data_IF_653768738732
#
_entry.id   IF_653768738732
#
_cell.length_a   1.000
_cell.length_b   1.000
_cell.length_c   1.000
_cell.angle_alpha   90.00
_cell.angle_beta   90.00
_cell.angle_gamma   90.00
#
_symmetry.space_group_name_H-M   'P 1'
#
loop_
_entity.id
_entity.type
_entity.pdbx_description
1 polymer ?
#
# COMPACT_ATOMS: atom_id res chain seq x y z
N UNK A 1 -10.44 12.05 23.95
CA UNK A 1 -9.21 11.29 25.01
C UNK A 1 -7.65 11.25 24.33
N UNK A 2 -6.76 10.74 25.04
CA UNK A 2 -5.08 10.82 24.81
C UNK A 2 -4.77 9.67 24.32
N UNK A 3 -4.19 8.92 23.94
CA UNK A 3 -3.30 7.93 23.61
C UNK A 3 -2.14 7.72 24.08
N UNK A 4 -2.10 7.93 25.84
CA UNK A 4 -0.59 7.73 26.84
C UNK A 4 0.39 6.67 26.19
N UNK A 5 1.56 7.14 26.13
CA UNK A 5 2.60 6.06 26.32
C UNK A 5 2.54 4.67 27.30
N UNK A 6 2.25 5.10 28.17
CA UNK A 6 1.64 3.66 29.19
C UNK A 6 0.98 2.86 28.22
N UNK A 7 -0.07 3.17 27.47
CA UNK A 7 -0.62 1.99 26.96
C UNK A 7 -0.27 1.24 25.91
N UNK A 8 0.61 2.33 25.45
CA UNK A 8 1.71 1.91 23.89
C UNK A 8 2.69 0.88 24.92
N UNK A 9 3.22 0.55 25.76
CA UNK A 9 4.00 0.39 26.81
C UNK A 9 3.65 -1.02 27.10
N UNK A 10 2.23 -1.18 27.59
CA UNK A 10 1.14 -2.51 28.34
C UNK A 10 0.93 -3.24 26.57
N UNK A 11 0.81 -2.42 25.40
CA UNK A 11 0.46 -3.26 24.25
C UNK A 11 1.78 -4.30 24.19
N UNK A 12 3.35 -3.55 24.39
CA UNK A 12 4.29 -4.33 23.74
C UNK A 12 4.26 -5.39 24.47
N UNK A 13 4.22 -5.30 25.70
CA UNK A 13 4.39 -6.48 26.77
C UNK A 13 3.34 -7.52 26.38
N UNK A 14 2.21 -7.59 26.07
CA UNK A 14 0.98 -7.93 25.69
C UNK A 14 1.54 -9.02 24.12
N UNK A 15 2.35 -8.15 23.45
CA UNK A 15 2.40 -8.94 22.19
C UNK A 15 4.06 -9.32 22.20
N UNK A 16 4.94 -9.30 23.04
CA UNK A 16 5.80 -10.06 23.03
C UNK A 16 6.08 -11.21 22.85
N UNK A 17 5.33 -12.18 22.77
CA UNK A 17 5.50 -13.40 22.10
C UNK A 17 4.24 -13.78 21.24
N UNK A 18 3.52 -12.86 20.50
CA UNK A 18 2.65 -12.97 19.57
C UNK A 18 2.83 -12.47 18.37
N UNK A 19 3.92 -11.39 18.39
CA UNK A 19 3.94 -11.13 17.15
C UNK A 19 6.09 -11.46 16.69
N UNK A 20 5.96 -10.48 15.38
CA UNK A 20 7.43 -11.05 14.72
C UNK A 20 8.14 -9.26 15.06
N UNK A 21 9.43 -9.38 16.19
CA UNK A 21 9.84 -8.22 15.82
C UNK A 21 10.37 -8.15 14.76
N UNK A 22 10.01 -7.03 13.53
CA UNK A 22 10.47 -6.73 11.98
C UNK A 22 11.70 -6.27 11.68
N UNK A 23 11.97 -6.62 10.66
CA UNK A 23 13.51 -6.17 10.29
C UNK A 23 13.37 -4.55 10.28
N UNK A 24 14.67 -3.69 10.95
CA UNK A 24 14.51 -2.42 10.23
C UNK A 24 16.37 -2.27 9.36
N UNK A 25 15.95 -2.33 8.37
CA UNK A 25 17.46 -2.61 7.63
C UNK A 25 17.56 -1.07 6.44
N UNK A 26 18.73 -0.70 6.58
CA UNK A 26 19.34 0.56 5.21
C UNK A 26 19.15 0.14 4.23
N UNK A 27 18.36 0.91 2.81
CA UNK A 27 18.56 0.76 1.73
C UNK A 27 19.77 1.43 1.01
N UNK A 28 20.81 1.01 0.79
CA UNK A 28 21.98 1.95 0.29
C UNK A 28 21.58 2.59 -1.37
N UNK A 29 20.56 1.72 -1.95
CA UNK A 29 19.82 2.23 -3.29
C UNK A 29 19.14 3.47 -3.01
N UNK A 30 18.17 2.92 -2.09
CA UNK A 30 17.36 4.45 -2.03
C UNK A 30 17.94 5.64 -1.24
N UNK A 31 19.03 5.47 -0.47
CA UNK A 31 19.70 6.42 -0.24
C UNK A 31 20.40 6.99 -0.45
N UNK A 32 21.30 6.42 -1.98
CA UNK A 32 21.74 6.99 -2.86
C UNK A 32 21.47 7.84 -3.81
N UNK A 33 19.24 7.40 -4.11
CA UNK A 33 19.40 8.17 -4.73
C UNK A 33 18.32 9.91 -4.52
N UNK A 34 18.16 9.46 -2.48
CA UNK A 34 17.20 10.76 -2.29
C UNK A 34 18.39 11.86 -1.56
N UNK A 35 19.93 11.41 -1.11
CA UNK A 35 20.83 12.05 -0.68
C UNK A 35 20.34 11.90 1.27
N UNK A 36 19.49 11.09 1.55
CA UNK A 36 18.69 10.47 2.85
C UNK A 36 19.09 9.58 3.50
N UNK A 37 19.35 8.84 4.86
CA UNK A 37 19.79 7.73 4.92
C UNK A 37 18.82 7.08 5.11
N UNK A 38 18.21 6.25 4.18
CA UNK A 38 16.60 5.50 4.04
C UNK A 38 16.54 3.98 4.39
N UNK A 39 16.25 4.12 5.92
CA UNK A 39 15.91 2.54 6.26
C UNK A 39 14.17 2.39 6.27
N UNK A 40 13.74 0.62 5.89
CA UNK A 40 12.66 0.03 5.49
C UNK A 40 12.64 -0.52 6.57
N UNK A 41 11.01 -0.58 7.26
CA UNK A 41 10.85 -1.06 8.52
C UNK A 41 10.26 -2.29 7.79
N UNK A 42 10.26 -3.16 7.97
CA UNK A 42 9.60 -4.54 7.06
C UNK A 42 7.98 -5.18 7.49
N UNK A 43 6.98 -4.64 7.97
CA UNK A 43 5.82 -5.09 8.27
C UNK A 43 5.18 -6.06 7.45
N UNK A 44 5.71 -5.76 6.29
CA UNK A 44 4.74 -6.68 4.88
C UNK A 44 5.22 -7.95 5.37
N UNK A 45 6.62 -8.30 6.27
CA UNK A 45 6.99 -9.83 6.78
C UNK A 45 6.37 -9.69 7.99
N UNK A 46 5.59 -9.26 8.69
CA UNK A 46 4.84 -9.58 9.94
C UNK A 46 3.38 -11.34 9.66
N UNK A 47 4.04 -11.63 10.59
CA UNK A 47 3.20 -13.33 10.83
C UNK A 47 1.90 -13.70 9.80
N UNK A 48 1.25 -12.16 9.70
CA UNK A 48 -0.49 -12.14 8.83
C UNK A 48 -0.05 -11.38 7.86
N UNK A 49 1.30 -10.94 7.15
CA UNK A 49 1.82 -10.30 6.14
C UNK A 49 1.57 -8.78 6.25
N UNK A 50 0.85 -8.49 7.31
CA UNK A 50 0.86 -6.88 7.66
C UNK A 50 0.79 -6.57 9.27
N UNK A 51 0.88 -5.22 9.52
CA UNK A 51 1.01 -4.31 10.99
C UNK A 51 0.11 -4.72 11.53
N UNK A 52 -0.99 -5.19 10.60
CA UNK A 52 -2.43 -5.30 11.28
C UNK A 52 -2.61 -6.24 12.52
N UNK A 53 -2.09 -7.27 12.25
CA UNK A 53 -2.01 -7.75 13.88
C UNK A 53 -1.43 -7.51 15.04
N UNK A 54 -0.56 -6.56 15.03
CA UNK A 54 -0.63 -5.49 16.43
C UNK A 54 -1.99 -5.28 17.18
N UNK A 55 -2.30 -4.09 16.29
CA UNK A 55 -3.70 -3.47 16.77
C UNK A 55 -4.77 -4.56 17.59
N UNK A 56 -4.86 -5.53 16.36
CA UNK A 56 -6.08 -6.76 16.71
C UNK A 56 -5.77 -7.66 17.70
N UNK A 57 -4.37 -8.15 17.78
CA UNK A 57 -3.60 -8.63 19.23
C UNK A 57 -4.19 -7.67 20.24
N UNK A 58 -3.83 -6.72 20.73
CA UNK A 58 -3.39 -5.95 21.94
C UNK A 58 -5.07 -5.85 22.13
N UNK A 59 -5.89 -5.20 21.23
CA UNK A 59 -7.28 -5.05 21.49
C UNK A 59 -7.71 -6.38 21.96
N UNK A 60 -7.83 -7.75 21.58
CA UNK A 60 -8.16 -8.72 21.78
C UNK A 60 -7.83 -9.51 23.59
N UNK A 61 -6.42 -9.08 23.31
CA UNK A 61 -5.83 -10.14 24.41
C UNK A 61 -6.24 -8.82 25.58
N UNK A 62 -6.39 -8.00 25.76
CA UNK A 62 -6.78 -6.37 27.27
C UNK A 62 -8.22 -6.87 26.83
N UNK A 63 -8.98 -7.20 26.25
CA UNK A 63 -10.37 -8.07 26.60
C UNK A 63 -10.28 -8.75 26.76
N UNK A 64 -9.83 -10.07 26.76
CA UNK A 64 -9.11 -11.36 27.81
C UNK A 64 -8.78 -11.21 29.08
N UNK A 65 -8.10 -10.42 29.43
CA UNK A 65 -7.73 -10.00 30.71
C UNK A 65 -8.57 -9.30 31.34
N UNK A 66 -9.75 -8.40 30.77
CA UNK A 66 -10.47 -7.99 31.21
C UNK A 66 -11.58 -9.27 31.51
N UNK A 67 -11.99 -9.74 30.82
CA UNK A 67 -13.36 -10.69 30.64
C UNK A 67 -14.16 -10.62 30.10
N UNK A 68 -13.74 -9.35 28.74
CA UNK A 68 -15.09 -8.90 28.39
C UNK A 68 -15.18 -9.16 27.10
N UNK A 69 -14.81 -10.31 26.44
CA UNK A 69 -15.01 -10.63 24.63
C UNK A 69 -15.11 -12.64 25.32
N UNK A 70 -16.17 -12.45 24.66
CA UNK A 70 -16.68 -14.00 23.98
C UNK A 70 -16.17 -14.49 22.68
N UNK A 71 -16.64 -13.88 21.76
CA UNK A 71 -16.57 -13.66 20.73
C UNK A 71 -16.08 -12.55 19.77
N UNK A 72 -14.97 -12.29 18.58
CA UNK A 72 -14.99 -11.74 18.16
C UNK A 72 -15.35 -11.10 16.55
N UNK A 73 -15.81 -9.76 16.21
CA UNK A 73 -16.67 -9.61 14.72
C UNK A 73 -15.48 -8.41 14.47
N UNK A 74 -15.17 -8.50 13.21
CA UNK A 74 -14.78 -7.66 12.13
C UNK A 74 -15.40 -7.55 10.63
N UNK A 75 -15.53 -6.46 10.29
CA UNK A 75 -15.88 -5.97 9.02
C UNK A 75 -14.45 -6.10 8.07
N UNK A 76 -14.03 -7.04 7.66
CA UNK A 76 -13.00 -6.90 6.16
C UNK A 76 -12.72 -7.81 5.88
N UNK A 77 -12.26 -7.45 4.08
CA UNK A 77 -11.61 -8.59 2.89
C UNK A 77 -9.82 -8.63 3.12
N UNK A 78 -9.59 -7.90 4.41
CA UNK A 78 -8.00 -8.03 4.10
C UNK A 78 -7.42 -8.22 5.23
N UNK A 79 -6.04 -7.22 5.72
CA UNK A 79 -5.16 -7.32 6.14
C UNK A 79 -5.82 -7.67 8.07
N UNK A 80 -6.74 -6.44 7.89
CA UNK A 80 -7.30 -6.78 9.33
C UNK A 80 -8.26 -7.82 9.54
N UNK A 81 -8.93 -8.42 8.50
CA UNK A 81 -9.62 -9.66 8.95
C UNK A 81 -8.78 -10.69 9.37
N UNK A 82 -7.92 -10.76 8.80
CA UNK A 82 -6.85 -11.93 9.01
C UNK A 82 -5.89 -11.98 10.16
N UNK A 83 -5.68 -10.19 10.83
CA UNK A 83 -5.16 -10.02 11.93
C UNK A 83 -6.11 -10.61 13.02
N UNK A 84 -7.44 -10.20 12.95
CA UNK A 84 -8.22 -10.24 13.65
C UNK A 84 -8.80 -11.58 13.79
N UNK A 85 -8.79 -13.00 13.18
CA UNK A 85 -8.88 -14.15 12.97
C UNK A 85 -7.50 -15.55 14.18
N UNK A 86 -6.38 -14.73 13.26
CA UNK A 86 -4.88 -14.75 13.94
C UNK A 86 -5.53 -14.58 15.45
N UNK A 87 -5.09 -13.32 15.96
CA UNK A 87 -5.45 -12.65 17.47
C UNK A 87 -6.34 -13.87 18.35
N UNK A 88 -7.89 -14.07 17.56
CA UNK A 88 -8.84 -14.73 18.26
C UNK A 88 -8.52 -16.21 18.35
N UNK A 89 -7.91 -16.67 17.25
CA UNK A 89 -7.75 -18.13 17.43
C UNK A 89 -6.27 -18.27 18.49
N UNK A 90 -5.63 -17.52 18.95
CA UNK A 90 -4.44 -17.79 19.62
C UNK A 90 -4.94 -17.55 21.92
N UNK A 91 -5.80 -16.43 21.33
CA UNK A 91 -6.76 -16.77 23.12
C UNK A 91 -8.04 -17.83 23.06
N UNK A 92 -7.99 -18.58 22.26
CA UNK A 92 -9.68 -19.45 22.12
C UNK A 92 -10.77 -18.63 21.37
N UNK A 93 -10.75 -17.40 21.11
CA UNK A 93 -12.29 -16.86 20.99
C UNK A 93 -12.89 -16.82 19.88
N UNK A 94 -14.06 -17.38 19.26
CA UNK A 94 -14.75 -17.09 18.09
C UNK A 94 -14.73 -16.58 17.23
N UNK A 95 -14.62 -16.25 16.14
CA UNK A 95 -14.09 -15.37 15.13
C UNK A 95 -15.02 -15.57 14.49
N UNK A 96 -16.14 -14.08 13.99
CA UNK A 96 -16.60 -14.27 12.74
C UNK A 96 -16.28 -12.49 11.47
N UNK A 97 -16.16 -12.80 10.73
CA UNK A 97 -15.66 -12.39 10.01
C UNK A 97 -16.34 -11.80 8.72
N UNK A 98 -16.70 -10.78 8.45
CA UNK A 98 -18.03 -9.94 7.68
C UNK A 98 -16.93 -9.13 6.17
N UNK A 99 -17.72 -9.79 4.81
CA UNK A 99 -16.70 -9.48 3.95
C UNK A 99 -17.84 -9.34 2.63
N UNK A 100 -17.50 -8.30 1.69
CA UNK A 100 -18.34 -8.35 0.46
C UNK A 100 -18.19 -9.64 -0.22
N UNK A 101 -19.41 -9.78 -1.04
CA UNK A 101 -19.47 -11.09 -1.84
C UNK A 101 -18.65 -10.97 -2.70
N UNK A 102 -18.29 -10.22 -3.43
CA UNK A 102 -17.21 -9.45 -4.08
C UNK A 102 -15.92 -9.95 -3.55
N UNK A 103 -15.50 -10.22 -2.36
CA UNK A 103 -13.95 -10.89 -2.10
C UNK A 103 -13.78 -11.66 -2.56
N UNK A 104 -12.24 -11.64 -3.14
CA UNK A 104 -11.61 -12.71 -4.00
C UNK A 104 -11.42 -13.98 -3.23
N UNK A 105 -11.71 -15.28 -3.22
CA UNK A 105 -11.84 -16.40 -2.83
C UNK A 105 -10.42 -17.07 -1.88
N UNK A 106 -9.57 -16.03 -2.82
CA UNK A 106 -7.88 -16.28 -1.98
C UNK A 106 -7.65 -15.93 -0.57
N UNK A 107 -8.70 -14.63 -0.48
CA UNK A 107 -8.44 -14.03 0.65
C UNK A 107 -9.74 -14.35 1.63
N UNK A 108 -10.99 -14.97 1.36
CA UNK A 108 -11.64 -15.53 2.20
C UNK A 108 -11.26 -16.76 3.07
N UNK A 109 -10.18 -17.33 1.92
CA UNK A 109 -9.93 -18.85 2.14
C UNK A 109 -8.49 -18.60 3.56
N UNK A 110 -7.40 -17.57 3.21
CA UNK A 110 -6.67 -17.08 3.98
C UNK A 110 -7.31 -16.52 5.47
N UNK A 111 -8.42 -16.08 5.61
CA UNK A 111 -8.78 -15.80 6.41
C UNK A 111 -9.22 -16.82 7.88
N UNK A 112 -10.06 -18.03 7.01
CA UNK A 112 -10.54 -18.91 7.43
C UNK A 112 -9.42 -19.98 7.65
N UNK A 113 -8.47 -20.18 6.88
CA UNK A 113 -7.04 -20.68 7.40
C UNK A 113 -6.10 -20.21 8.93
N UNK A 114 -6.76 -19.14 8.97
CA UNK A 114 -6.99 -18.50 10.53
C UNK A 114 -7.84 -19.10 11.87
N UNK A 115 -8.65 -20.31 11.37
CA UNK A 115 -9.70 -20.22 12.23
C UNK A 115 -10.62 -19.51 12.45
N UNK A 116 -11.48 -18.48 11.38
CA UNK A 116 -12.14 -17.10 11.89
C UNK A 116 -13.67 -17.93 10.50
N UNK A 117 -14.97 -17.88 11.31
CA UNK A 117 -15.79 -17.97 10.39
C UNK A 117 -16.48 -16.96 9.08
N UNK A 118 -16.00 -17.05 8.05
CA UNK A 118 -16.13 -15.62 6.67
C UNK A 118 -17.51 -15.70 6.90
N UNK A 119 -18.28 -15.01 6.51
CA UNK A 119 -19.46 -14.41 6.28
C UNK A 119 -19.53 -13.69 4.98
N UNK A 120 -20.09 -13.79 3.77
CA UNK A 120 -20.14 -13.53 2.52
C UNK A 120 -21.25 -12.45 2.49
N UNK A 121 -21.43 -11.15 2.89
CA UNK A 121 -22.41 -10.35 3.00
C UNK A 121 -22.62 -9.05 1.86
N UNK A 122 -23.79 -7.93 1.74
CA UNK A 122 -23.85 -7.12 1.24
C UNK A 122 -22.91 -7.00 -0.53
N UNK A 123 -22.57 -5.71 -1.25
CA UNK A 123 -21.89 -5.50 -2.28
C UNK A 123 -20.99 -5.09 -2.07
N UNK A 124 -20.46 -4.18 -0.78
CA UNK A 124 -19.61 -2.94 -0.29
C UNK A 124 -19.05 -3.22 1.35
N UNK A 125 -18.53 -2.44 1.68
CA UNK A 125 -17.85 -2.57 3.04
C UNK A 125 -19.00 -2.10 3.51
N UNK A 126 -19.85 -0.91 3.26
CA UNK A 126 -20.97 -0.57 4.70
C UNK A 126 -22.06 -1.65 4.68
N UNK A 127 -22.12 -2.50 3.82
CA UNK A 127 -23.10 -4.19 3.63
C UNK A 127 -22.33 -4.61 4.89
N UNK A 128 -21.42 -4.48 4.48
CA UNK A 128 -20.05 -6.07 5.26
C UNK A 128 -20.65 -5.38 6.84
N UNK A 129 -20.29 -4.27 7.23
CA UNK A 129 -20.07 -3.39 8.47
C UNK A 129 -21.40 -3.48 9.47
N UNK A 130 -22.95 -3.10 8.48
CA UNK A 130 -23.75 -3.19 8.64
C UNK A 130 -23.98 -4.59 9.11
N UNK A 131 -23.81 -5.73 8.52
CA UNK A 131 -23.96 -7.42 9.27
C UNK A 131 -23.50 -7.27 10.18
N UNK A 132 -22.05 -6.90 10.37
CA UNK A 132 -20.89 -7.18 11.28
C UNK A 132 -21.56 -6.72 12.87
N UNK A 133 -22.21 -5.41 12.55
CA UNK A 133 -22.93 -4.70 13.81
C UNK A 133 -24.49 -5.45 14.47
N UNK A 134 -24.97 -5.87 13.48
CA UNK A 134 -26.06 -6.99 13.33
C UNK A 134 -25.85 -8.13 14.38
N UNK A 135 -24.85 -8.92 13.59
CA UNK A 135 -23.96 -10.04 14.14
C UNK A 135 -23.79 -9.85 16.03
N UNK A 136 -23.03 -8.63 16.41
CA UNK A 136 -22.64 -8.29 17.50
C UNK A 136 -23.65 -7.91 18.51
N UNK A 137 -25.19 -7.47 17.94
CA UNK A 137 -26.00 -7.22 18.75
C UNK A 137 -27.15 -8.54 18.86
N UNK A 138 -27.09 -9.36 18.21
CA UNK A 138 -27.87 -10.26 18.24
C UNK A 138 -27.27 -12.10 18.67
N UNK A 139 -25.68 -11.42 18.79
CA UNK A 139 -24.63 -12.36 19.42
C UNK A 139 -24.05 -12.02 21.07
N UNK A 140 -24.72 -11.13 21.14
CA UNK A 140 -23.30 -10.24 21.86
C UNK A 140 -22.14 -10.42 22.06
N UNK A 141 -21.09 -10.52 20.87
CA UNK A 141 -19.84 -10.48 20.28
C UNK A 141 -19.95 -8.84 20.61
N UNK A 142 -18.10 -9.14 20.48
CA UNK A 142 -17.21 -7.80 20.64
C UNK A 142 -17.07 -7.54 19.27
N UNK A 143 -17.33 -6.09 18.37
CA UNK A 143 -16.39 -6.06 17.84
C UNK A 143 -15.20 -5.07 17.76
N UNK A 144 -13.98 -5.49 16.67
CA UNK A 144 -12.87 -5.62 16.76
C UNK A 144 -12.53 -4.00 15.56
N UNK A 145 -12.49 -3.03 15.68
CA UNK A 145 -12.62 -1.84 14.78
C UNK A 145 -10.96 -2.28 14.22
N UNK A 146 -11.44 -1.60 12.67
CA UNK A 146 -9.75 -1.90 11.95
C UNK A 146 -9.24 -0.59 12.23
N UNK A 147 -9.30 0.60 13.26
CA UNK A 147 -8.33 1.74 13.39
C UNK A 147 -8.67 2.49 14.60
N UNK A 148 -9.85 3.01 14.85
CA UNK A 148 -10.79 4.05 15.38
C UNK A 148 -11.08 3.28 16.66
N UNK A 149 -9.75 2.79 17.38
CA UNK A 149 -10.04 2.26 18.69
C UNK A 149 -8.46 1.97 19.25
N UNK A 150 -8.61 2.48 21.24
CA UNK A 150 -7.57 3.31 21.35
C UNK A 150 -6.44 1.93 21.74
N UNK A 151 -7.10 1.31 21.99
CA UNK A 151 -6.28 -0.47 21.53
C UNK A 151 -5.45 -0.89 21.13
N UNK A 152 -6.48 -0.53 19.64
CA UNK A 152 -5.85 -0.76 18.59
C UNK A 152 -4.53 -0.12 18.10
N UNK A 153 -5.43 1.45 18.32
CA UNK A 153 -3.96 2.04 18.14
C UNK A 153 -2.42 2.00 18.81
N UNK A 154 -2.89 1.63 20.47
CA UNK A 154 -1.81 1.26 21.09
C UNK A 154 -1.00 0.45 20.42
N UNK A 155 -1.56 -0.84 20.10
CA UNK A 155 -1.02 -2.01 19.23
C UNK A 155 -0.33 -1.51 18.65
N UNK A 156 -0.56 -0.98 17.33
CA UNK A 156 -0.17 -0.43 16.24
C UNK A 156 1.21 0.49 16.85
N UNK A 157 1.18 1.23 17.62
CA UNK A 157 2.23 2.44 18.45
C UNK A 157 3.29 1.70 18.80
N UNK A 158 3.35 0.47 19.02
CA UNK A 158 4.65 -0.46 19.64
C UNK A 158 5.45 -0.55 18.34
N UNK A 159 5.18 -0.33 17.04
CA UNK A 159 6.07 0.18 16.06
C UNK A 159 7.13 0.70 16.33
N UNK A 160 6.44 2.01 16.91
CA UNK A 160 7.22 3.51 17.41
C UNK A 160 8.33 2.96 17.79
N UNK A 161 8.08 2.11 19.13
CA UNK A 161 8.88 1.73 20.24
C UNK A 161 10.48 0.53 19.77
N UNK A 162 10.10 -0.32 18.89
CA UNK A 162 10.83 -1.01 17.90
C UNK A 162 11.75 0.08 16.99
N UNK A 163 10.95 1.11 16.26
CA UNK A 163 11.99 1.87 15.72
C UNK A 163 13.27 2.94 16.50
N UNK A 164 12.65 3.06 17.19
CA UNK A 164 13.79 3.96 18.10
C UNK A 164 15.00 2.80 18.90
N UNK A 165 14.37 2.06 19.44
CA UNK A 165 15.27 0.59 19.56
C UNK A 165 16.42 0.50 18.78
N UNK A 166 15.72 0.30 17.44
CA UNK A 166 16.68 -0.31 16.56
C UNK A 166 17.40 0.85 15.45
N UNK A 167 17.00 1.88 15.83
CA UNK A 167 17.57 3.48 15.01
C UNK A 167 17.31 4.81 16.28
N UNK A 168 18.06 4.53 17.74
CA UNK A 168 17.50 6.05 18.46
C UNK A 168 18.01 6.84 17.70
N UNK A 169 18.81 7.39 16.46
CA UNK A 169 18.96 8.60 16.18
C UNK A 169 18.38 9.35 14.66
N UNK A 170 17.06 8.43 14.90
CA UNK A 170 15.89 8.57 13.81
C UNK A 170 15.77 9.87 13.66
N UNK A 171 15.79 10.91 12.42
CA UNK A 171 15.36 11.98 12.01
C UNK A 171 13.66 11.85 11.85
N UNK A 172 13.37 10.94 10.70
CA UNK A 172 11.80 11.02 9.92
C UNK A 172 11.61 9.76 10.26
N UNK A 173 10.28 9.40 10.58
CA UNK A 173 9.39 8.37 10.25
C UNK A 173 8.27 8.80 9.32
N UNK A 174 8.08 8.09 8.00
CA UNK A 174 6.93 8.10 7.05
C UNK A 174 5.94 6.68 6.96
N UNK A 175 5.03 7.05 7.66
CA UNK A 175 3.96 5.81 7.59
C UNK A 175 2.00 6.03 7.15
N UNK A 176 2.00 5.12 6.34
CA UNK A 176 1.00 5.39 5.39
C UNK A 176 -0.70 5.30 6.31
N UNK A 177 -1.38 6.17 5.72
CA UNK A 177 -2.60 6.51 6.41
C UNK A 177 -3.88 6.23 5.73
N UNK A 178 -4.70 4.71 6.32
CA UNK A 178 -5.71 5.28 5.67
C UNK A 178 -6.74 5.54 6.69
N UNK A 179 -7.56 4.94 7.46
CA UNK A 179 -8.53 4.73 8.56
C UNK A 179 -7.39 5.62 10.07
N UNK A 180 -6.02 5.85 9.68
CA UNK A 180 -5.35 6.63 10.53
C UNK A 180 -5.16 5.92 11.69
N UNK A 181 -5.28 4.01 12.12
CA UNK A 181 -5.04 3.47 13.32
C UNK A 181 -2.98 3.22 13.10
N UNK A 182 -2.96 3.02 12.20
CA UNK A 182 -1.40 2.78 12.26
C UNK A 182 -0.18 4.14 12.75
N UNK A 183 -0.24 5.27 12.01
CA UNK A 183 -0.16 6.55 11.96
C UNK A 183 -0.33 7.13 13.20
N UNK A 184 -1.82 7.44 13.78
CA UNK A 184 -1.84 8.05 14.99
C UNK A 184 -1.34 6.51 15.94
N UNK A 185 -0.76 5.78 16.50
CA UNK A 185 -0.30 5.25 17.25
C UNK A 185 1.22 5.04 17.11
N UNK A 186 1.78 4.81 16.03
CA UNK A 186 3.09 5.95 15.52
C UNK A 186 3.54 6.87 16.10
N UNK A 187 2.92 7.90 15.89
CA UNK A 187 2.86 9.31 16.06
C UNK A 187 2.93 10.04 17.64
N UNK A 188 1.58 9.15 18.05
CA UNK A 188 1.47 9.04 19.49
C UNK A 188 2.74 8.77 19.96
N UNK A 189 3.43 7.73 19.99
CA UNK A 189 4.43 6.56 21.01
C UNK A 189 5.76 7.60 20.14
N UNK A 190 6.14 8.01 19.07
CA UNK A 190 7.05 8.69 19.27
C UNK A 190 7.65 10.13 19.33
N UNK A 191 6.04 10.77 19.93
CA UNK A 191 6.07 11.99 19.96
C UNK A 191 6.34 12.51 21.65
N UNK A 192 5.38 11.13 22.11
CA UNK A 192 5.66 11.37 23.79
C UNK A 192 7.58 10.63 24.21
N UNK A 193 8.10 9.96 23.29
CA UNK A 193 9.45 9.67 23.40
C UNK A 193 10.41 10.65 23.10
N UNK A 194 10.33 10.82 22.02
CA UNK A 194 11.39 11.58 21.41
C UNK A 194 10.57 12.56 20.51
N UNK A 195 10.37 13.85 20.52
CA UNK A 195 9.36 14.93 19.94
C UNK A 195 9.98 15.62 19.52
N UNK A 196 11.46 15.12 18.86
CA UNK A 196 12.03 15.69 18.23
C UNK A 196 12.38 15.12 16.44
N UNK A 197 11.82 13.83 16.36
CA UNK A 197 11.39 13.23 15.37
C UNK A 197 10.43 13.49 14.68
N UNK A 198 10.25 14.23 13.07
CA UNK A 198 9.66 14.04 12.45
C UNK A 198 8.79 12.91 12.08
N UNK A 199 7.24 13.05 12.34
CA UNK A 199 6.04 12.00 11.89
C UNK A 199 5.10 12.61 10.75
N UNK A 200 5.75 12.00 9.79
CA UNK A 200 5.03 12.21 8.10
C UNK A 200 4.12 10.74 7.81
N UNK A 201 2.52 11.30 8.16
CA UNK A 201 1.83 10.58 6.93
C UNK A 201 1.53 10.99 5.70
N UNK A 202 1.74 9.64 5.10
CA UNK A 202 1.13 9.69 3.29
C UNK A 202 -0.25 8.99 2.93
N UNK A 203 -1.06 9.90 2.02
CA UNK A 203 -2.28 8.68 1.86
C UNK A 203 -2.00 8.70 -0.11
N UNK A 204 -2.41 7.83 -0.04
CA UNK A 204 -3.05 7.78 -1.73
C UNK A 204 -4.13 9.75 -1.99
N UNK A 205 -3.63 9.90 -3.41
CA UNK A 205 -3.98 11.41 -3.76
C UNK A 205 -5.62 10.78 -4.13
N UNK A 206 -6.13 9.46 -4.19
CA UNK A 206 -7.23 9.25 -5.06
C UNK A 206 -7.84 8.97 -3.36
N UNK A 207 -7.52 8.53 -1.99
CA UNK A 207 -8.13 8.67 -0.84
C UNK A 207 -7.33 9.45 -0.17
N UNK A 208 -8.10 11.15 -0.31
CA UNK A 208 -7.22 11.44 0.49
C UNK A 208 -7.53 12.59 2.23
N UNK A 209 -9.10 11.48 3.00
CA UNK A 209 -10.07 12.27 3.84
C UNK A 209 -8.91 12.24 5.20
N UNK A 210 -7.65 11.53 5.83
CA UNK A 210 -7.09 12.03 6.92
C UNK A 210 -5.96 13.30 6.17
N UNK A 211 -5.63 12.97 5.12
CA UNK A 211 -4.97 14.38 4.59
C UNK A 211 -5.74 16.04 4.70
N UNK A 212 -6.93 15.74 4.06
CA UNK A 212 -8.03 16.92 3.97
C UNK A 212 -8.25 16.93 5.47
N UNK A 213 -8.69 16.03 6.38
CA UNK A 213 -8.68 16.33 7.65
C UNK A 213 -8.06 17.12 8.63
N UNK A 214 -6.18 16.69 8.54
CA UNK A 214 -5.42 17.05 9.22
C UNK A 214 -4.93 18.59 8.49
N UNK A 215 -5.10 18.55 7.01
CA UNK A 215 -5.60 20.52 6.99
C UNK A 215 -6.30 21.20 7.50
N UNK A 216 -7.61 20.72 7.57
CA UNK A 216 -8.59 21.65 7.77
C UNK A 216 -8.60 21.35 9.89
N UNK A 217 -7.88 20.58 10.13
CA UNK A 217 -7.75 20.51 11.66
C UNK A 217 -9.37 19.89 12.14
N UNK A 218 -9.72 19.43 11.26
CA UNK A 218 -11.19 18.66 11.52
C UNK A 218 -11.43 17.30 10.88
N UNK A 219 -12.29 16.44 11.32
CA UNK A 219 -12.87 15.35 11.10
C UNK A 219 -13.76 15.75 9.47
N UNK A 220 -12.88 15.05 8.16
CA UNK A 220 -13.61 15.31 7.21
C UNK A 220 -13.59 14.05 6.21
N UNK A 221 -15.04 13.62 5.92
CA UNK A 221 -15.02 12.34 5.11
C UNK A 221 -14.97 12.63 3.30
N UNK A 222 -14.75 11.73 3.17
CA UNK A 222 -14.62 11.72 0.98
C UNK A 222 -15.63 11.23 0.55
N UNK A 223 -16.63 11.69 -0.51
CA UNK A 223 -17.74 10.83 -0.88
C UNK A 223 -17.40 9.67 -1.92
N UNK A 224 -16.07 9.84 -2.66
CA UNK A 224 -15.35 8.73 -3.46
C UNK A 224 -14.43 8.28 -2.66
N UNK A 225 -13.66 7.23 -3.31
CA UNK A 225 -12.43 7.03 -3.04
C UNK A 225 -12.25 6.19 -4.53
N UNK A 226 -10.78 6.58 -5.33
CA UNK A 226 -10.44 5.81 -6.62
C UNK A 226 -8.80 5.46 -6.21
N UNK A 227 -8.12 4.71 -5.76
CA UNK A 227 -6.47 4.45 -5.92
C UNK A 227 -6.80 3.40 -5.85
N UNK A 228 -5.44 2.24 -6.72
CA UNK A 228 -4.81 1.31 -6.30
C UNK A 228 -4.53 0.65 -4.99
N UNK A 229 -4.08 1.82 -3.71
CA UNK A 229 -3.99 0.97 -3.14
C UNK A 229 -5.25 0.96 -2.07
N UNK A 230 -6.26 -0.26 -1.94
CA UNK A 230 -6.84 -0.13 -1.53
C UNK A 230 -6.88 -0.55 0.36
N UNK A 231 -5.51 -1.02 0.68
CA UNK A 231 -5.59 -0.56 1.95
C UNK A 231 -5.75 -0.15 3.05
N UNK A 232 -5.57 1.20 2.55
CA UNK A 232 -5.81 2.92 2.14
C UNK A 232 -6.60 3.63 1.94
N UNK A 233 -7.62 2.82 1.13
CA UNK A 233 -8.76 3.85 0.35
C UNK A 233 -10.04 3.65 1.75
N UNK A 234 -10.14 4.85 2.27
CA UNK A 234 -10.97 4.61 3.51
C UNK A 234 -11.80 5.80 3.37
N UNK A 235 -13.22 6.31 3.07
CA UNK A 235 -14.09 7.51 3.04
C UNK A 235 -14.10 8.27 4.04
N UNK A 236 -14.08 7.65 5.23
CA UNK A 236 -14.49 7.98 6.67
C UNK A 236 -13.42 7.42 7.63
N UNK A 237 -12.51 8.63 8.03
CA UNK A 237 -11.58 8.59 9.29
C UNK A 237 -11.81 8.12 10.31
N UNK A 238 -11.25 8.03 11.22
CA UNK A 238 -11.76 7.35 12.28
C UNK A 238 -11.31 9.02 13.01
N UNK A 239 -12.67 8.67 14.05
CA UNK A 239 -12.90 10.22 14.90
C UNK A 239 -12.11 10.19 15.92
N UNK A 240 -11.41 9.66 16.55
CA UNK A 240 -10.40 9.44 17.23
C UNK A 240 -9.16 9.68 16.85
N UNK A 241 -8.76 8.47 15.77
CA UNK A 241 -7.32 8.85 14.65
C UNK A 241 -6.78 9.71 14.44
N UNK A 242 -8.32 11.00 13.80
CA UNK A 242 -8.32 12.04 13.26
C UNK A 242 -7.39 12.99 14.76
N UNK A 243 -8.17 12.98 15.48
CA UNK A 243 -7.94 13.47 16.95
C UNK A 243 -6.40 13.32 17.20
N UNK A 244 -5.99 12.14 17.18
CA UNK A 244 -4.49 12.02 17.44
C UNK A 244 -3.34 12.09 16.76
N UNK A 245 -3.74 12.16 15.54
CA UNK A 245 -2.92 12.47 13.99
C UNK A 245 -2.60 14.02 14.24
N UNK A 246 -4.52 14.74 14.48
CA UNK A 246 -4.08 16.58 14.38
C UNK A 246 -3.29 16.76 15.82
N UNK A 247 -2.91 15.91 16.71
CA UNK A 247 -1.78 16.18 18.14
C UNK A 247 -0.78 15.99 17.60
N UNK A 248 -0.27 15.09 17.56
CA UNK A 248 0.63 14.42 17.09
C UNK A 248 1.90 13.77 15.73
N UNK A 249 1.09 14.52 14.76
CA UNK A 249 1.82 14.21 13.26
C UNK A 249 1.97 15.61 12.93
N UNK A 250 3.06 15.73 12.24
CA UNK A 250 4.11 17.23 12.18
C UNK A 250 3.16 17.56 10.68
N UNK A 251 3.57 16.69 9.65
CA UNK A 251 3.24 16.59 8.11
C UNK A 251 2.37 15.51 7.70
N UNK A 252 1.47 15.82 6.50
CA UNK A 252 0.60 15.07 5.42
C UNK A 252 1.26 15.30 4.05
N UNK A 253 1.34 14.17 3.46
CA UNK A 253 1.66 14.64 2.42
C UNK A 253 1.00 13.52 1.29
N UNK A 254 0.32 13.29 0.08
CA UNK A 254 -0.20 12.64 -0.72
C UNK A 254 0.70 12.23 -2.24
N UNK A 255 0.80 10.64 -2.16
CA UNK A 255 1.24 10.40 -3.37
C UNK A 255 0.29 9.73 -4.42
N UNK A 256 0.84 9.71 -5.60
CA UNK A 256 -0.50 9.28 -6.76
C UNK A 256 -0.17 7.83 -7.11
N UNK A 257 -1.65 6.97 -7.91
CA UNK A 257 -1.04 6.01 -7.81
C UNK A 257 0.17 5.15 -9.29
N UNK A 258 0.65 6.58 -9.69
CA UNK A 258 2.13 6.09 -10.66
C UNK A 258 2.95 6.35 -9.64
N UNK A 259 3.35 6.96 -9.05
CA UNK A 259 4.83 7.14 -7.91
C UNK A 259 4.39 5.95 -6.55
N UNK A 260 3.48 5.45 -6.60
CA UNK A 260 3.19 3.85 -5.56
C UNK A 260 3.25 2.61 -6.28
N UNK A 261 3.14 2.60 -7.92
CA UNK A 261 3.90 1.70 -8.74
C UNK A 261 5.10 1.32 -8.94
N UNK A 262 5.61 3.03 -9.30
CA UNK A 262 7.04 2.69 -9.32
C UNK A 262 7.76 2.16 -8.07
N UNK A 263 7.26 2.51 -6.67
CA UNK A 263 8.32 2.50 -5.66
C UNK A 263 7.59 1.00 -5.22
N UNK A 264 6.73 0.15 -5.30
CA UNK A 264 6.42 -1.06 -6.04
C UNK A 264 7.42 -2.01 -6.63
N UNK A 265 7.56 -1.18 -7.95
CA UNK A 265 8.92 -1.78 -8.67
C UNK A 265 9.85 -1.93 -8.27
N UNK A 266 10.22 -0.60 -7.64
CA UNK A 266 11.25 -0.70 -7.23
C UNK A 266 12.01 -1.62 -6.05
N UNK A 267 10.68 -1.47 -4.49
CA UNK A 267 10.85 -2.84 -3.56
C UNK A 267 11.44 -3.92 -4.56
N UNK A 268 10.31 -4.65 -5.12
CA UNK A 268 10.54 -5.74 -5.74
C UNK A 268 12.38 -5.88 -6.76
N UNK A 269 12.58 -5.05 -7.48
CA UNK A 269 13.94 -5.03 -8.05
C UNK A 269 15.28 -4.96 -7.20
N UNK A 270 14.71 -4.38 -6.10
CA UNK A 270 16.13 -4.00 -5.17
C UNK A 270 16.19 -4.55 -4.20
N UNK A 271 15.03 -4.65 -3.51
CA UNK A 271 14.91 -5.01 -2.03
C UNK A 271 14.25 -6.34 -1.90
N UNK A 272 13.91 -6.95 -3.38
CA UNK A 272 13.63 -8.66 -3.23
C UNK A 272 12.37 -8.26 -2.65
N UNK A 273 11.30 -7.45 -2.21
CA UNK A 273 9.79 -7.44 -1.40
C UNK A 273 9.03 -7.19 -1.61
N UNK A 274 8.16 -7.86 -2.07
CA UNK A 274 6.59 -7.62 -1.96
C UNK A 274 6.00 -7.43 -1.25
N UNK A 275 5.25 -5.68 -1.44
CA UNK A 275 4.66 -5.05 -0.42
C UNK A 275 3.59 -4.41 -1.39
N UNK A 276 2.01 -4.57 -0.86
CA UNK A 276 0.88 -3.83 -0.90
C UNK A 276 0.89 -2.56 -1.41
N UNK A 277 0.69 -2.16 -2.42
CA UNK A 277 0.31 -0.15 -2.60
C UNK A 277 0.27 0.62 -1.17
N UNK A 278 -0.56 0.05 -0.54
CA UNK A 278 -0.60 1.35 0.71
C UNK A 278 0.53 1.34 1.23
N UNK A 279 1.43 -0.02 1.61
CA UNK A 279 2.85 -0.34 2.14
C UNK A 279 3.60 0.25 1.55
N UNK A 280 3.49 0.50 -0.15
CA UNK A 280 4.75 1.53 -0.42
C UNK A 280 4.50 2.79 -0.63
N UNK A 281 3.81 2.94 0.14
CA UNK A 281 3.31 4.83 0.19
C UNK A 281 3.89 5.63 0.21
N UNK A 282 4.83 5.12 1.74
CA UNK A 282 6.04 5.67 2.16
C UNK A 282 7.13 6.11 1.45
N UNK A 283 7.90 4.97 1.34
CA UNK A 283 8.75 5.16 0.34
C UNK A 283 8.51 6.01 -1.24
N UNK A 284 7.26 5.75 -1.80
CA UNK A 284 6.76 6.47 -2.71
C UNK A 284 6.55 7.82 -2.39
N UNK A 285 6.80 8.42 -1.10
CA UNK A 285 6.97 9.45 -0.93
C UNK A 285 8.29 10.60 -0.08
N UNK A 286 9.13 9.32 -0.17
CA UNK A 286 10.50 9.51 0.21
C UNK A 286 11.07 9.83 -0.89
N UNK A 287 10.52 9.51 -2.22
CA UNK A 287 11.22 9.50 -3.70
C UNK A 287 10.62 10.14 -4.92
N UNK A 288 9.63 10.91 -4.23
CA UNK A 288 8.72 12.29 -4.92
C UNK A 288 9.29 13.69 -4.65
N UNK A 289 10.25 13.77 -3.81
CA UNK A 289 10.27 15.08 -3.90
C UNK A 289 10.02 16.19 -2.67
N UNK A 290 8.84 15.12 -2.70
CA UNK A 290 7.99 16.37 -1.74
C UNK A 290 8.22 16.78 0.00
N UNK A 291 9.17 16.20 0.10
CA UNK A 291 9.55 16.04 1.16
C UNK A 291 11.13 16.32 1.66
N UNK A 292 11.46 17.15 2.42
CA UNK A 292 12.81 17.77 2.56
C UNK A 292 13.79 16.50 3.77
N UNK A 293 14.13 15.55 2.82
CA UNK A 293 14.84 14.46 3.46
C UNK A 293 16.46 14.48 3.51
N UNK A 294 16.95 15.37 2.56
CA UNK A 294 18.52 14.93 2.54
C UNK A 294 18.90 15.27 3.77
N UNK A 295 20.05 14.59 3.66
CA UNK A 295 21.03 14.35 5.21
C UNK A 295 20.32 13.59 5.94
N UNK A 296 18.92 13.54 6.24
CA UNK A 296 18.46 12.78 7.28
C UNK A 296 18.41 11.45 7.65
N UNK A 297 17.97 10.88 8.17
CA UNK A 297 18.16 9.52 8.93
C UNK A 297 16.02 8.96 8.73
N UNK A 298 15.51 8.85 7.57
CA UNK A 298 14.59 8.19 7.28
C UNK A 298 14.19 6.92 7.29
N UNK A 299 12.92 6.63 8.71
CA UNK A 299 12.65 5.03 8.05
C UNK A 299 11.05 5.58 7.52
N UNK A 300 10.99 4.16 6.20
CA UNK A 300 9.58 3.92 5.74
C UNK A 300 9.26 3.31 6.18
N UNK A 301 8.00 2.96 6.61
CA UNK A 301 7.02 1.83 7.30
C UNK A 301 6.44 1.07 6.01
N UNK A 302 6.69 0.16 5.08
CA UNK A 302 6.66 -0.85 4.30
C UNK A 302 5.04 -1.63 5.38
N UNK A 303 3.96 -1.09 5.16
CA UNK A 303 3.05 -1.62 6.20
C UNK A 303 2.32 -3.40 6.12
N UNK A 304 2.52 -3.70 4.64
CA UNK A 304 2.04 -5.15 4.62
C UNK A 304 2.32 -5.48 3.05
N UNK A 305 2.15 -6.63 2.66
CA UNK A 305 2.67 -7.28 1.36
C UNK A 305 0.91 -8.41 1.54
N UNK A 306 -0.02 -8.19 1.78
CA UNK A 306 -0.69 -8.90 0.92
C UNK A 306 -1.85 -8.27 -0.19
N UNK A 307 -1.04 -8.84 -0.96
CA UNK A 307 -1.23 -8.22 -2.22
C UNK A 307 -1.57 -9.35 -3.47
N UNK A 308 -2.71 -9.22 -4.04
CA UNK A 308 -3.37 -10.20 -4.94
C UNK A 308 -2.49 -10.71 -5.94
N UNK A 309 -1.99 -11.68 -6.53
CA UNK A 309 -0.86 -12.03 -7.19
C UNK A 309 -1.10 -11.44 -9.12
N UNK A 310 -2.24 -11.89 -9.38
CA UNK A 310 -2.98 -11.44 -10.19
C UNK A 310 -2.68 -9.47 -10.45
N UNK A 311 -2.87 -8.94 -9.43
CA UNK A 311 -2.90 -7.60 -9.33
C UNK A 311 -1.46 -7.23 -9.33
N UNK A 312 -0.37 -8.02 -9.24
CA UNK A 312 0.81 -7.97 -9.24
C UNK A 312 1.95 -7.11 -10.68
N UNK A 313 0.72 -8.19 -11.50
CA UNK A 313 1.19 -7.79 -12.79
C UNK A 313 0.83 -6.29 -13.45
N UNK A 314 -0.32 -5.99 -13.14
CA UNK A 314 -0.78 -4.92 -13.61
C UNK A 314 -0.02 -3.39 -12.91
N UNK A 315 0.22 -3.90 -11.91
CA UNK A 315 1.49 -2.88 -11.08
C UNK A 315 2.81 -2.59 -11.81
N UNK A 316 3.18 -3.77 -11.79
CA UNK A 316 4.73 -4.03 -12.76
C UNK A 316 4.45 -3.18 -13.76
N UNK A 317 3.53 -3.48 -14.44
CA UNK A 317 3.30 -3.04 -16.13
C UNK A 317 3.33 -1.35 -15.39
N UNK A 318 1.98 -0.79 -15.40
CA UNK A 318 2.18 0.68 -14.51
C UNK A 318 3.32 0.78 -14.31
N UNK A 319 4.12 0.54 -12.95
CA UNK A 319 5.24 0.88 -12.78
C UNK A 319 6.79 0.87 -14.09
N UNK A 320 6.55 0.30 -14.63
CA UNK A 320 7.37 0.00 -16.09
C UNK A 320 7.31 1.44 -17.18
N UNK A 321 6.03 1.32 -17.22
CA UNK A 321 5.61 2.54 -17.94
C UNK A 321 6.12 4.10 -17.40
N UNK A 322 5.93 4.27 -15.93
CA UNK A 322 5.98 5.07 -15.23
C UNK A 322 7.22 5.56 -15.30
N UNK A 323 8.24 4.55 -15.01
CA UNK A 323 10.09 4.54 -15.15
C UNK A 323 10.22 4.61 -16.98
N UNK A 324 9.47 5.02 -18.10
CA UNK A 324 9.90 4.93 -19.41
C UNK A 324 10.52 3.76 -19.63
N UNK A 325 10.85 2.42 -18.83
CA UNK A 325 11.19 1.16 -19.32
C UNK A 325 10.28 0.55 -20.84
N UNK A 326 8.98 0.91 -20.76
CA UNK A 326 8.47 0.24 -21.63
C UNK A 326 8.08 1.34 -22.40
N UNK A 327 7.78 1.45 -24.06
CA UNK A 327 7.63 2.29 -25.32
C UNK A 327 6.48 1.55 -25.27
N UNK A 328 5.35 2.35 -25.82
CA UNK A 328 4.26 1.85 -26.82
C UNK A 328 3.95 2.66 -27.83
N UNK A 329 4.25 2.17 -28.99
CA UNK A 329 3.82 2.74 -29.89
C UNK A 329 2.81 2.38 -31.30
N UNK A 330 1.83 3.19 -32.01
CA UNK A 330 1.35 2.66 -33.17
C UNK A 330 2.38 3.70 -34.69
N UNK A 331 2.56 2.66 -35.24
CA UNK A 331 2.92 3.19 -37.09
C UNK A 331 2.24 3.08 -38.23
N UNK A 332 1.84 3.26 -39.10
CA UNK A 332 1.24 2.82 -40.00
C UNK A 332 2.95 2.01 -40.79
N UNK A 333 2.65 1.19 -42.25
CA UNK A 333 2.81 0.65 -43.22
C UNK A 333 2.58 -0.03 -43.81
N UNK A 334 2.86 -0.38 -44.89
CA UNK A 334 1.95 -0.85 -46.43
C UNK A 334 2.41 -2.38 -46.34
N UNK A 335 0.46 -2.59 -46.36
CA UNK A 335 0.59 -3.92 -46.16
C UNK A 335 1.25 -4.81 -47.04
N UNK A 336 2.46 -4.88 -47.07
CA UNK A 336 3.38 -5.55 -48.06
C UNK A 336 4.01 -6.85 -47.33
N UNK A 337 4.18 -7.96 -47.97
CA UNK A 337 5.94 -8.66 -47.15
C UNK A 337 6.98 -8.17 -47.01
N UNK A 338 7.44 -8.35 -45.90
CA UNK A 338 8.95 -7.66 -45.41
C UNK A 338 8.56 -6.26 -44.72
N UNK A 339 7.54 -5.78 -44.91
CA UNK A 339 6.94 -4.23 -44.21
C UNK A 339 7.15 -4.84 -42.35
N UNK A 340 6.60 -5.62 -42.41
CA UNK A 340 7.15 -5.72 -40.59
C UNK A 340 8.26 -6.32 -39.91
N UNK A 341 9.08 -7.05 -41.31
CA UNK A 341 10.55 -7.67 -41.15
C UNK A 341 11.82 -6.61 -40.88
N UNK A 342 11.20 -5.19 -41.70
CA UNK A 342 11.95 -4.51 -41.79
C UNK A 342 12.04 -3.29 -40.34
N UNK A 343 10.44 -3.36 -40.05
CA UNK A 343 10.18 -2.43 -38.77
C UNK A 343 11.21 -3.38 -37.38
N UNK A 344 10.39 -4.67 -37.41
CA UNK A 344 11.64 -5.44 -36.54
C UNK A 344 12.89 -5.52 -36.50
N UNK A 345 13.63 -5.29 -37.72
CA UNK A 345 14.60 -5.53 -37.86
C UNK A 345 15.29 -4.05 -37.07
N UNK A 346 14.73 -2.90 -37.25
CA UNK A 346 15.34 -1.48 -36.73
C UNK A 346 15.27 -1.84 -35.28
N UNK A 347 14.04 -1.93 -34.61
CA UNK A 347 13.93 -2.18 -33.27
C UNK A 347 14.88 -2.88 -33.02
N UNK A 348 15.18 -4.27 -33.25
CA UNK A 348 16.36 -5.39 -33.00
C UNK A 348 18.02 -4.63 -32.76
N UNK A 349 18.14 -3.53 -34.20
CA UNK A 349 19.10 -2.48 -34.21
C UNK A 349 19.20 -1.55 -32.81
N UNK A 350 18.33 -1.45 -32.07
CA UNK A 350 18.31 -0.35 -31.25
C UNK A 350 18.38 -1.06 -29.74
N UNK A 351 18.49 -2.75 -29.92
CA UNK A 351 18.18 -3.39 -28.79
C UNK A 351 16.62 -3.12 -28.14
N UNK A 352 15.81 -2.62 -28.96
CA UNK A 352 14.70 -2.53 -28.09
C UNK A 352 13.84 -4.20 -28.31
N UNK A 353 13.89 -4.94 -27.12
CA UNK A 353 13.13 -6.09 -27.13
C UNK A 353 11.54 -5.94 -27.06
N UNK A 354 11.00 -6.49 -28.32
CA UNK A 354 9.15 -6.38 -28.72
C UNK A 354 8.26 -7.24 -27.97
N UNK A 355 7.66 -7.04 -26.99
CA UNK A 355 6.80 -7.97 -26.15
C UNK A 355 5.25 -7.75 -26.79
N UNK A 356 5.12 -7.16 -27.30
CA UNK A 356 3.57 -7.11 -28.40
C UNK A 356 3.99 -6.54 -29.52
N UNK A 357 3.02 -7.35 -30.70
CA UNK A 357 2.78 -6.89 -32.10
C UNK A 357 1.48 -6.63 -32.28
N UNK A 358 0.76 -6.13 -32.58
CA UNK A 358 -0.97 -6.25 -33.15
C UNK A 358 -0.97 -5.54 -34.43
N UNK A 359 -1.46 -6.33 -35.50
CA UNK A 359 -1.32 -5.87 -36.79
C UNK A 359 -2.73 -5.37 -37.16
N UNK A 360 -3.36 -3.92 -37.27
CA UNK A 360 -4.63 -3.54 -37.88
C UNK A 360 -4.91 -3.28 -39.00
N UNK A 361 -5.82 -3.67 -39.78
CA UNK A 361 -5.84 -3.86 -40.86
C UNK A 361 -7.41 -3.28 -41.17
N UNK A 362 -8.03 -2.81 -39.99
CA UNK A 362 -8.96 -2.90 -40.50
C UNK A 362 -9.88 -1.51 -39.82
N UNK A 363 -8.92 -0.46 -39.33
CA UNK A 363 -9.43 0.50 -39.06
C UNK A 363 -9.83 1.45 -40.29
N UNK A 364 -10.55 2.61 -40.13
CA UNK A 364 -11.51 3.31 -40.57
C UNK A 364 -10.58 4.21 -41.46
N UNK A 365 -9.18 4.52 -40.46
CA UNK A 365 -8.22 5.69 -40.94
C UNK A 365 -6.78 5.36 -42.14
N UNK A 366 -7.41 4.11 -42.83
CA UNK A 366 -6.07 2.93 -43.23
C UNK A 366 -6.49 3.37 -45.33
N UNK A 367 -5.74 3.45 -45.67
CA UNK A 367 -5.51 3.12 -47.05
C UNK A 367 -6.03 1.85 -47.41
N UNK A 368 -6.39 1.42 -48.42
CA UNK A 368 -6.45 -0.11 -48.97
C UNK A 368 -5.30 -1.15 -48.65
N UNK A 369 -3.85 0.01 -48.76
CA UNK A 369 -2.77 -0.96 -48.96
C UNK A 369 -1.83 -0.56 -47.49
N UNK A 370 -2.75 -0.51 -46.44
CA UNK A 370 -2.13 0.22 -45.55
C UNK A 370 -2.25 -0.65 -44.00
N UNK A 371 -1.65 -0.90 -43.52
CA UNK A 371 -2.15 -1.25 -42.03
C UNK A 371 -1.40 -0.77 -40.71
N UNK A 372 -2.03 -0.86 -39.57
CA UNK A 372 -1.48 0.36 -38.24
C UNK A 372 -0.64 -1.25 -37.52
N UNK A 373 0.14 -0.86 -36.97
CA UNK A 373 1.20 -1.69 -36.00
C UNK A 373 1.20 -0.99 -34.86
N UNK A 374 0.59 -1.87 -33.79
CA UNK A 374 0.82 -1.43 -32.14
C UNK A 374 2.14 -1.83 -31.80
N UNK A 375 3.03 -1.63 -31.64
CA UNK A 375 4.26 -2.13 -30.77
C UNK A 375 4.21 -1.48 -29.88
N UNK A 376 4.57 -2.85 -28.31
CA UNK A 376 5.33 -2.03 -27.20
C UNK A 376 6.55 -3.04 -27.07
N UNK A 377 7.32 -2.29 -26.79
CA UNK A 377 9.11 -3.03 -26.53
C UNK A 377 9.68 -2.38 -24.97
N UNK A 378 10.02 -3.33 -24.35
CA UNK A 378 11.15 -2.98 -23.33
C UNK A 378 12.54 -2.32 -23.77
N UNK A 379 12.64 -0.90 -22.97
CA UNK A 379 13.70 -0.17 -23.25
C UNK A 379 14.28 0.31 -22.00
N UNK A 380 15.61 0.43 -22.03
CA UNK A 380 16.61 0.89 -20.88
C UNK A 380 16.31 2.12 -20.42
N UNK A 381 14.91 2.60 -20.72
CA UNK A 381 14.48 3.76 -19.68
C UNK A 381 14.47 5.01 -21.22
N UNK A 382 14.43 6.51 -20.34
CA UNK A 382 13.75 7.24 -20.72
C UNK A 382 14.81 7.88 -22.31
N UNK A 383 15.80 7.96 -21.93
CA UNK A 383 17.17 7.69 -22.98
C UNK A 383 16.74 6.73 -23.87
N UNK A 384 16.81 6.16 -23.66
CA UNK A 384 16.96 4.65 -24.89
C UNK A 384 15.45 4.47 -25.91
N UNK A 385 14.02 5.10 -25.14
CA UNK A 385 12.94 5.00 -25.57
C UNK A 385 13.01 6.50 -26.75
N UNK A 386 13.99 7.34 -26.48
CA UNK A 386 13.79 8.11 -27.14
C UNK A 386 14.98 8.21 -28.69
N UNK A 387 15.78 7.24 -28.13
CA UNK A 387 16.54 6.83 -29.29
C UNK A 387 15.93 6.25 -30.57
N UNK A 388 15.22 5.24 -30.04
CA UNK A 388 14.53 4.41 -30.56
C UNK A 388 13.46 4.66 -31.47
N UNK A 389 12.78 6.19 -31.24
CA UNK A 389 11.74 6.64 -31.84
C UNK A 389 12.42 7.87 -33.03
N UNK A 390 13.15 8.54 -32.44
CA UNK A 390 14.33 9.18 -33.47
C UNK A 390 14.91 7.84 -34.72
N UNK A 391 15.16 7.09 -34.16
CA UNK A 391 16.17 5.89 -34.83
C UNK A 391 14.75 5.49 -36.28
N UNK A 392 13.61 5.14 -35.73
CA UNK A 392 12.38 5.01 -36.64
C UNK A 392 12.15 6.14 -37.55
N UNK A 393 11.84 7.27 -36.86
CA UNK A 393 11.60 8.25 -37.51
C UNK A 393 12.41 8.82 -38.90
N UNK A 394 13.94 8.56 -38.23
CA UNK A 394 15.07 8.39 -39.49
C UNK A 394 14.56 7.30 -40.79
N UNK A 395 13.78 6.00 -40.32
CA UNK A 395 13.89 5.00 -41.25
C UNK A 395 12.43 5.38 -42.12
N UNK A 396 11.80 6.16 -41.89
CA UNK A 396 10.63 7.40 -42.51
C UNK A 396 9.44 6.20 -41.44
N UNK A 397 9.38 5.62 -40.95
CA UNK A 397 7.97 5.49 -39.87
C UNK A 397 7.26 6.72 -39.43
N UNK A 398 6.06 7.03 -39.25
CA UNK A 398 5.09 7.90 -38.53
C UNK A 398 4.77 7.41 -36.69
N UNK A 399 5.65 7.77 -35.99
CA UNK A 399 5.60 6.97 -34.87
C UNK A 399 4.58 7.73 -33.25
N UNK A 400 3.61 7.48 -33.32
CA UNK A 400 2.62 7.53 -32.27
C UNK A 400 2.70 7.08 -31.49
N UNK A 401 3.00 8.04 -30.00
CA UNK A 401 2.99 6.95 -29.12
C UNK A 401 1.66 6.93 -28.29
N UNK A 402 1.31 5.94 -27.29
CA UNK A 402 0.38 5.50 -26.72
C UNK A 402 0.55 5.04 -25.17
#
# INVERSE_FOLDING_TARGET
MDLPLEEIVKAKERLATTIHKTKLEKSTTFSNMTGAEIYLKYENQQKTGSFKIRGASNKIAALCERGEIKAAVAASAGNHAQGTAYASRLHNIPATIVMPKSTPIAKANATEGYGAKVVLHGDCFDDSYAKALEIVENEGATFIAPFDDYEVMAGQGTLGIEILEDLPMVDMIITPAGGGGLLAGVAACIKQINPRVEVIGVQAEGAPAIYESFNKKEHVSTETVGTIADGIAVKNPGEHTVEVINKYVDKMVTVSDSEISAAILMLIERTKQVVEPAGATPLAAALSGKLDIKGKKVVCVLSGGNIDVSFVQRIIELGLVSRERKLKFKTTLLDTPGSLEHLSHILSECSANIVMVQHDRLSAELDPNEAIIHIACEVGGSEHGRKVVKTLEKNGYKVVRE
#
